data_IF_617101314167
#
_entry.id   IF_617101314167
#
_cell.length_a   1.000
_cell.length_b   1.000
_cell.length_c   1.000
_cell.angle_alpha   90.00
_cell.angle_beta   90.00
_cell.angle_gamma   90.00
#
_symmetry.space_group_name_H-M   'P 1'
#
loop_
_entity.id
_entity.type
_entity.pdbx_description
1 polymer ?
2 non-polymer ?
3 water ?
#
# COMPACT_ATOMS: atom_id res chain seq x y z
N UNK A 1 -11.24 10.12 17.42
CA UNK A 1 -10.32 10.02 18.59
C UNK A 1 -9.43 8.78 18.56
N UNK A 2 -9.72 7.80 17.70
CA UNK A 2 -8.83 6.64 17.62
C UNK A 2 -8.11 6.55 16.26
N UNK A 3 -8.44 7.46 15.34
CA UNK A 3 -7.72 7.56 14.06
C UNK A 3 -6.97 8.91 14.17
N UNK A 4 -5.67 8.87 14.46
CA UNK A 4 -4.89 10.10 14.63
C UNK A 4 -3.91 10.35 13.49
N UNK A 5 -3.33 11.55 13.45
CA UNK A 5 -2.35 11.90 12.43
C UNK A 5 -1.10 11.05 12.60
N UNK A 6 -0.61 10.92 13.83
CA UNK A 6 0.59 10.15 14.10
C UNK A 6 0.40 8.65 14.20
N UNK A 7 -0.58 8.20 14.96
CA UNK A 7 -0.77 6.77 15.12
C UNK A 7 -1.58 6.04 14.05
N UNK A 8 -2.36 6.76 13.27
CA UNK A 8 -3.16 6.08 12.26
C UNK A 8 -4.42 5.56 12.90
N UNK A 9 -5.03 4.54 12.30
CA UNK A 9 -6.26 3.98 12.80
C UNK A 9 -6.09 2.93 13.90
N UNK A 10 -6.47 3.30 15.12
CA UNK A 10 -6.36 2.45 16.30
C UNK A 10 -7.70 1.94 16.86
N UNK A 11 -8.80 2.18 16.17
CA UNK A 11 -10.11 1.72 16.61
C UNK A 11 -10.26 0.23 16.27
N UNK A 12 -10.87 -0.56 17.17
CA UNK A 12 -11.09 -2.00 16.93
C UNK A 12 -9.85 -2.75 16.44
N UNK A 13 -8.67 -2.35 16.91
CA UNK A 13 -7.39 -2.93 16.47
C UNK A 13 -7.29 -4.44 16.34
N UNK A 14 -7.94 -5.15 17.26
CA UNK A 14 -7.89 -6.61 17.24
C UNK A 14 -8.60 -7.19 16.00
N UNK A 15 -9.44 -6.39 15.34
CA UNK A 15 -10.15 -6.80 14.12
C UNK A 15 -9.74 -5.96 12.89
N UNK A 16 -9.80 -4.63 13.01
CA UNK A 16 -9.48 -3.74 11.91
C UNK A 16 -8.09 -3.92 11.33
N UNK A 17 -7.13 -4.31 12.17
CA UNK A 17 -5.75 -4.52 11.72
C UNK A 17 -5.53 -5.85 11.00
N UNK A 18 -6.57 -6.68 10.94
CA UNK A 18 -6.52 -7.98 10.27
C UNK A 18 -7.26 -8.01 8.92
N UNK A 19 -7.45 -6.84 8.31
CA UNK A 19 -8.15 -6.72 7.04
C UNK A 19 -7.24 -6.70 5.79
N UNK A 20 -5.95 -6.99 5.95
CA UNK A 20 -5.04 -6.98 4.82
C UNK A 20 -4.99 -5.62 4.16
N UNK A 21 -5.16 -5.57 2.84
CA UNK A 21 -5.14 -4.29 2.12
C UNK A 21 -6.44 -3.51 2.25
N UNK A 22 -7.40 -4.03 3.02
CA UNK A 22 -8.67 -3.32 3.25
C UNK A 22 -8.62 -2.72 4.67
N UNK A 23 -7.44 -2.81 5.29
CA UNK A 23 -7.20 -2.27 6.61
C UNK A 23 -6.78 -0.81 6.46
N UNK A 24 -7.27 0.08 7.36
CA UNK A 24 -6.89 1.50 7.29
C UNK A 24 -5.45 1.60 7.81
N UNK A 25 -4.67 2.56 7.32
CA UNK A 25 -3.30 2.70 7.80
C UNK A 25 -3.23 2.83 9.35
N UNK A 26 -2.29 2.11 9.94
CA UNK A 26 -2.01 2.21 11.35
C UNK A 26 -0.47 2.24 11.45
N UNK A 27 0.07 3.12 12.28
CA UNK A 27 1.51 3.25 12.40
C UNK A 27 2.21 2.06 13.04
N UNK A 28 3.28 1.59 12.39
CA UNK A 28 4.06 0.49 12.92
C UNK A 28 5.29 0.99 13.66
N UNK A 29 5.31 2.28 14.01
CA UNK A 29 6.44 2.89 14.71
C UNK A 29 6.81 2.12 15.98
N UNK A 30 5.82 1.68 16.74
CA UNK A 30 6.05 0.93 17.98
C UNK A 30 6.51 -0.50 17.76
N UNK A 31 6.39 -0.99 16.53
CA UNK A 31 6.82 -2.37 16.22
C UNK A 31 8.22 -2.38 15.64
N UNK A 32 8.75 -1.20 15.37
CA UNK A 32 10.07 -1.06 14.80
C UNK A 32 11.17 -1.27 15.87
N UNK A 33 12.12 -2.14 15.56
CA UNK A 33 13.25 -2.43 16.44
C UNK A 33 14.18 -1.21 16.45
N UNK A 34 14.34 -0.58 15.28
CA UNK A 34 15.17 0.61 15.14
C UNK A 34 14.25 1.84 15.26
N UNK A 35 14.69 2.85 16.01
CA UNK A 35 13.88 4.06 16.19
C UNK A 35 13.66 4.82 14.87
N UNK A 36 12.39 5.13 14.54
CA UNK A 36 12.01 5.84 13.31
C UNK A 36 12.53 7.27 13.21
N UNK A 37 12.87 7.87 14.34
CA UNK A 37 13.35 9.25 14.37
C UNK A 37 14.67 9.49 13.67
N UNK A 38 14.78 10.67 13.07
CA UNK A 38 15.99 11.09 12.38
C UNK A 38 17.04 11.24 13.49
N UNK A 39 18.19 10.56 13.35
CA UNK A 39 19.27 10.61 14.34
C UNK A 39 19.77 12.00 14.66
N UNK A 40 20.10 12.19 15.93
CA UNK A 40 20.63 13.46 16.40
C UNK A 40 21.97 13.57 15.69
N UNK A 41 22.26 14.74 15.12
CA UNK A 41 23.52 14.90 14.42
C UNK A 41 23.45 14.59 12.94
N UNK A 42 22.25 14.29 12.44
CA UNK A 42 22.08 14.01 11.03
C UNK A 42 21.13 15.05 10.48
N UNK A 43 21.22 15.26 9.17
CA UNK A 43 20.39 16.24 8.49
C UNK A 43 19.87 15.57 7.20
N UNK A 44 18.55 15.56 7.02
CA UNK A 44 17.95 14.96 5.82
C UNK A 44 18.25 15.84 4.62
N UNK A 45 18.71 15.22 3.54
CA UNK A 45 19.03 15.95 2.32
C UNK A 45 18.18 15.53 1.11
N UNK A 46 17.34 14.51 1.28
CA UNK A 46 16.47 14.00 0.21
C UNK A 46 15.37 13.23 0.90
N UNK A 47 14.16 13.36 0.38
CA UNK A 47 13.05 12.60 0.94
C UNK A 47 12.06 12.34 -0.17
N UNK A 48 11.66 11.08 -0.30
CA UNK A 48 10.63 10.71 -1.26
C UNK A 48 9.57 9.86 -0.57
N UNK A 49 8.32 10.12 -0.86
CA UNK A 49 7.25 9.32 -0.30
C UNK A 49 6.51 8.67 -1.48
N UNK A 50 6.19 7.40 -1.33
CA UNK A 50 5.43 6.66 -2.32
C UNK A 50 4.21 6.27 -1.49
N UNK A 51 3.05 6.77 -1.88
CA UNK A 51 1.84 6.53 -1.13
C UNK A 51 0.76 5.86 -1.97
N UNK A 52 -0.06 5.06 -1.30
CA UNK A 52 -1.18 4.41 -1.92
C UNK A 52 -2.36 5.38 -1.69
N UNK A 53 -3.43 5.26 -2.47
CA UNK A 53 -4.62 6.10 -2.30
C UNK A 53 -5.31 5.77 -0.96
N UNK A 54 -6.23 6.61 -0.51
CA UNK A 54 -6.90 6.35 0.76
C UNK A 54 -8.01 5.31 0.65
N UNK A 55 -8.74 5.10 1.75
CA UNK A 55 -9.85 4.15 1.82
C UNK A 55 -10.91 4.49 0.78
N UNK A 56 -11.41 3.47 0.08
CA UNK A 56 -12.41 3.63 -0.97
C UNK A 56 -13.62 2.71 -0.79
N UNK A 57 -14.64 2.95 -1.60
CA UNK A 57 -15.84 2.13 -1.61
C UNK A 57 -15.46 0.88 -2.41
N UNK A 58 -16.31 -0.17 -2.43
CA UNK A 58 -15.90 -1.33 -3.23
C UNK A 58 -15.85 -0.87 -4.70
N UNK A 59 -15.14 -1.62 -5.54
CA UNK A 59 -15.13 -1.26 -6.95
C UNK A 59 -16.53 -1.59 -7.43
N UNK A 60 -17.02 -0.86 -8.42
CA UNK A 60 -18.36 -1.10 -8.95
C UNK A 60 -18.63 -2.59 -9.23
N UNK A 61 -17.68 -3.27 -9.85
CA UNK A 61 -17.83 -4.69 -10.12
C UNK A 61 -18.19 -5.48 -8.85
N UNK A 62 -17.37 -5.40 -7.81
CA UNK A 62 -17.60 -6.11 -6.54
C UNK A 62 -18.84 -5.68 -5.78
N UNK A 63 -19.16 -4.38 -5.86
CA UNK A 63 -20.34 -3.86 -5.20
C UNK A 63 -21.59 -4.58 -5.67
N UNK A 64 -21.65 -4.89 -6.98
CA UNK A 64 -22.77 -5.60 -7.59
C UNK A 64 -22.92 -6.94 -6.87
N UNK A 65 -21.83 -7.70 -6.85
CA UNK A 65 -21.81 -9.01 -6.21
C UNK A 65 -22.21 -8.94 -4.74
N UNK A 66 -21.67 -7.96 -4.01
CA UNK A 66 -21.99 -7.80 -2.58
C UNK A 66 -23.48 -7.57 -2.41
N UNK A 67 -24.00 -6.61 -3.18
CA UNK A 67 -25.41 -6.29 -3.14
C UNK A 67 -26.30 -7.49 -3.46
N UNK A 68 -26.00 -8.15 -4.56
CA UNK A 68 -26.76 -9.32 -5.01
C UNK A 68 -26.79 -10.40 -3.91
N UNK A 69 -25.62 -10.73 -3.38
CA UNK A 69 -25.50 -11.75 -2.35
C UNK A 69 -26.35 -11.43 -1.13
N UNK A 70 -26.40 -10.16 -0.76
CA UNK A 70 -27.19 -9.76 0.40
C UNK A 70 -28.69 -9.87 0.14
N UNK A 71 -29.14 -9.49 -1.04
CA UNK A 71 -30.56 -9.59 -1.36
C UNK A 71 -30.93 -11.05 -1.39
N UNK A 72 -30.04 -11.86 -1.94
CA UNK A 72 -30.26 -13.30 -2.04
C UNK A 72 -30.40 -13.92 -0.64
N UNK A 73 -29.55 -13.51 0.30
CA UNK A 73 -29.66 -14.03 1.66
C UNK A 73 -30.99 -13.58 2.27
N UNK A 74 -31.36 -12.33 2.01
CA UNK A 74 -32.61 -11.79 2.52
C UNK A 74 -33.84 -12.51 2.00
N UNK A 75 -33.73 -13.14 0.84
CA UNK A 75 -34.85 -13.87 0.26
C UNK A 75 -34.92 -15.33 0.69
N UNK A 76 -33.80 -16.02 0.59
CA UNK A 76 -33.74 -17.44 0.92
C UNK A 76 -33.81 -17.85 2.40
N UNK A 77 -33.28 -17.02 3.29
CA UNK A 77 -33.27 -17.36 4.72
C UNK A 77 -34.65 -17.27 5.38
N UNK A 78 -34.98 -18.30 6.15
CA UNK A 78 -36.25 -18.40 6.87
C UNK A 78 -36.14 -17.76 8.24
N UNK A 79 -34.97 -17.85 8.87
CA UNK A 79 -34.78 -17.28 10.20
C UNK A 79 -33.57 -16.36 10.35
N UNK A 80 -33.80 -15.23 11.02
CA UNK A 80 -32.75 -14.25 11.25
C UNK A 80 -32.69 -13.95 12.74
N UNK A 81 -32.21 -14.89 13.55
CA UNK A 81 -32.15 -14.63 14.99
C UNK A 81 -30.75 -14.42 15.56
N UNK A 82 -30.69 -13.71 16.69
CA UNK A 82 -29.41 -13.45 17.32
C UNK A 82 -28.60 -12.46 16.50
N UNK A 83 -27.31 -12.75 16.36
CA UNK A 83 -26.40 -11.91 15.60
C UNK A 83 -26.71 -11.78 14.10
N UNK A 84 -27.73 -12.48 13.63
CA UNK A 84 -28.12 -12.41 12.22
C UNK A 84 -29.34 -11.51 12.02
N UNK A 85 -29.87 -10.97 13.12
CA UNK A 85 -31.06 -10.12 13.06
C UNK A 85 -30.91 -8.91 12.14
N UNK A 86 -29.76 -8.25 12.17
CA UNK A 86 -29.54 -7.08 11.33
C UNK A 86 -29.76 -7.35 9.84
N UNK A 87 -29.42 -8.55 9.42
CA UNK A 87 -29.55 -8.97 8.02
C UNK A 87 -30.95 -8.91 7.45
N UNK A 88 -31.96 -9.10 8.29
CA UNK A 88 -33.34 -9.08 7.82
C UNK A 88 -33.68 -7.74 7.15
N UNK A 89 -33.14 -6.64 7.66
CA UNK A 89 -33.43 -5.34 7.08
C UNK A 89 -32.23 -4.48 6.68
N UNK A 90 -31.09 -5.10 6.43
CA UNK A 90 -29.89 -4.35 6.02
C UNK A 90 -30.13 -3.78 4.61
N UNK A 91 -29.81 -2.50 4.43
CA UNK A 91 -30.00 -1.84 3.16
C UNK A 91 -28.63 -1.41 2.60
N UNK A 92 -28.19 -2.08 1.53
CA UNK A 92 -26.89 -1.80 0.90
C UNK A 92 -26.86 -0.42 0.27
N UNK A 93 -26.09 0.50 0.86
CA UNK A 93 -26.03 1.84 0.32
C UNK A 93 -24.60 2.38 0.15
N UNK A 94 -23.64 1.49 -0.03
CA UNK A 94 -22.26 1.91 -0.23
C UNK A 94 -22.12 2.48 -1.64
N UNK A 95 -21.24 3.46 -1.80
CA UNK A 95 -20.99 4.03 -3.12
C UNK A 95 -20.10 3.06 -3.91
N UNK A 96 -19.37 3.55 -4.89
CA UNK A 96 -18.50 2.65 -5.65
C UNK A 96 -17.26 3.39 -6.15
N UNK A 97 -16.15 2.66 -6.26
CA UNK A 97 -14.87 3.16 -6.76
C UNK A 97 -14.19 4.37 -6.13
N UNK A 98 -14.97 5.35 -5.69
CA UNK A 98 -14.44 6.57 -5.13
C UNK A 98 -13.78 6.48 -3.78
N UNK A 99 -12.97 7.49 -3.51
CA UNK A 99 -12.30 7.66 -2.24
C UNK A 99 -13.45 7.99 -1.28
N UNK A 100 -13.46 7.43 -0.07
CA UNK A 100 -14.52 7.74 0.89
C UNK A 100 -14.10 8.96 1.72
N UNK A 101 -15.05 9.61 2.41
CA UNK A 101 -14.69 10.78 3.23
C UNK A 101 -13.57 10.43 4.22
N UNK A 102 -13.61 9.23 4.81
CA UNK A 102 -12.58 8.77 5.73
C UNK A 102 -11.22 8.67 5.00
N UNK A 103 -11.27 8.15 3.76
CA UNK A 103 -10.07 8.02 2.94
C UNK A 103 -9.45 9.37 2.61
N UNK A 104 -10.29 10.38 2.39
CA UNK A 104 -9.82 11.73 2.12
C UNK A 104 -9.07 12.24 3.35
N UNK A 105 -9.66 12.01 4.51
CA UNK A 105 -9.04 12.42 5.76
C UNK A 105 -7.69 11.74 5.97
N UNK A 106 -7.61 10.46 5.62
CA UNK A 106 -6.36 9.70 5.75
C UNK A 106 -5.20 10.37 5.00
N UNK A 107 -5.47 10.84 3.77
CA UNK A 107 -4.43 11.48 2.96
C UNK A 107 -4.06 12.86 3.48
N UNK A 108 -5.04 13.61 3.98
CA UNK A 108 -4.79 14.92 4.56
C UNK A 108 -3.80 14.69 5.72
N UNK A 109 -4.11 13.72 6.58
CA UNK A 109 -3.25 13.39 7.71
C UNK A 109 -1.83 13.00 7.28
N UNK A 110 -1.74 12.23 6.21
CA UNK A 110 -0.46 11.80 5.65
C UNK A 110 0.35 13.03 5.18
N UNK A 111 -0.33 14.00 4.58
CA UNK A 111 0.34 15.22 4.13
C UNK A 111 0.92 16.01 5.29
N UNK A 112 0.17 16.10 6.37
CA UNK A 112 0.57 16.79 7.61
C UNK A 112 1.82 16.15 8.19
N UNK A 113 1.80 14.82 8.27
CA UNK A 113 2.90 14.06 8.82
C UNK A 113 4.18 14.14 8.00
N UNK A 114 4.06 14.11 6.68
CA UNK A 114 5.22 14.22 5.79
C UNK A 114 5.87 15.60 5.97
N UNK A 115 5.03 16.64 6.03
CA UNK A 115 5.55 17.99 6.22
C UNK A 115 6.33 18.11 7.53
N UNK A 116 5.72 17.66 8.63
CA UNK A 116 6.33 17.75 9.94
C UNK A 116 7.61 16.93 10.10
N UNK A 117 7.62 15.72 9.58
CA UNK A 117 8.80 14.86 9.68
C UNK A 117 10.05 15.47 9.02
N UNK A 118 9.87 16.13 7.88
CA UNK A 118 10.98 16.72 7.14
C UNK A 118 10.94 18.24 7.11
N UNK A 119 10.47 18.85 8.20
CA UNK A 119 10.34 20.31 8.31
C UNK A 119 11.52 21.13 7.77
N UNK A 120 12.74 20.72 8.06
CA UNK A 120 13.90 21.47 7.60
C UNK A 120 13.97 21.63 6.08
N UNK A 121 13.36 20.68 5.36
CA UNK A 121 13.32 20.70 3.90
C UNK A 121 12.00 21.26 3.36
N UNK A 122 10.89 20.74 3.89
CA UNK A 122 9.55 21.12 3.46
C UNK A 122 9.21 22.60 3.65
N UNK A 123 9.89 23.26 4.58
CA UNK A 123 9.63 24.67 4.83
C UNK A 123 9.95 25.59 3.66
N UNK A 124 10.86 25.20 2.77
CA UNK A 124 11.13 26.05 1.60
C UNK A 124 11.38 25.34 0.29
N UNK A 125 10.90 24.11 0.17
CA UNK A 125 11.01 23.36 -1.07
C UNK A 125 9.61 22.85 -1.42
N UNK A 126 9.23 22.97 -2.68
CA UNK A 126 7.94 22.51 -3.15
C UNK A 126 8.20 21.12 -3.75
N UNK A 127 7.54 20.07 -3.24
CA UNK A 127 7.74 18.70 -3.74
C UNK A 127 7.28 18.56 -5.18
N UNK A 128 7.92 17.66 -5.93
CA UNK A 128 7.51 17.40 -7.31
C UNK A 128 6.65 16.14 -7.16
N UNK A 129 5.40 16.23 -7.64
CA UNK A 129 4.41 15.17 -7.48
C UNK A 129 3.88 14.50 -8.75
N UNK A 130 3.73 13.18 -8.69
CA UNK A 130 3.20 12.41 -9.81
C UNK A 130 2.12 11.48 -9.27
N UNK A 131 1.13 11.18 -10.09
CA UNK A 131 0.02 10.32 -9.72
C UNK A 131 -0.36 9.42 -10.91
N UNK A 132 -0.79 8.20 -10.61
CA UNK A 132 -1.24 7.28 -11.64
C UNK A 132 -2.63 7.82 -12.04
N UNK A 133 -3.04 7.65 -13.29
CA UNK A 133 -4.31 8.20 -13.74
C UNK A 133 -5.58 7.48 -13.34
N UNK A 134 -5.90 7.47 -12.06
CA UNK A 134 -7.10 6.84 -11.56
C UNK A 134 -7.69 7.87 -10.61
N UNK A 135 -8.98 8.14 -10.74
CA UNK A 135 -9.64 9.15 -9.94
C UNK A 135 -9.39 9.08 -8.46
N UNK A 136 -9.47 7.88 -7.88
CA UNK A 136 -9.24 7.77 -6.45
C UNK A 136 -7.81 8.09 -6.05
N UNK A 137 -6.87 7.86 -6.97
CA UNK A 137 -5.47 8.12 -6.69
C UNK A 137 -5.22 9.63 -6.79
N UNK A 138 -5.75 10.23 -7.86
CA UNK A 138 -5.62 11.66 -8.10
C UNK A 138 -6.20 12.47 -6.93
N UNK A 139 -7.38 12.06 -6.46
CA UNK A 139 -8.05 12.72 -5.33
C UNK A 139 -7.21 12.57 -4.06
N UNK A 140 -6.53 11.44 -3.93
CA UNK A 140 -5.66 11.18 -2.78
C UNK A 140 -4.46 12.12 -2.83
N UNK A 141 -3.93 12.33 -4.03
CA UNK A 141 -2.80 13.24 -4.22
C UNK A 141 -3.20 14.64 -3.79
N UNK A 142 -4.38 15.09 -4.20
CA UNK A 142 -4.88 16.40 -3.82
C UNK A 142 -5.13 16.59 -2.33
N UNK A 143 -5.60 15.53 -1.64
CA UNK A 143 -5.84 15.64 -0.20
C UNK A 143 -4.51 15.72 0.55
N UNK A 144 -3.51 14.98 0.08
CA UNK A 144 -2.19 14.98 0.68
C UNK A 144 -1.63 16.40 0.58
N UNK A 145 -1.78 17.02 -0.59
CA UNK A 145 -1.32 18.38 -0.83
C UNK A 145 -1.99 19.35 0.14
N UNK A 146 -3.27 19.13 0.37
CA UNK A 146 -4.03 19.96 1.30
C UNK A 146 -3.39 19.90 2.70
N UNK A 147 -3.21 18.69 3.22
CA UNK A 147 -2.61 18.53 4.54
C UNK A 147 -1.21 19.12 4.62
N UNK A 148 -0.38 18.84 3.62
CA UNK A 148 1.00 19.32 3.56
C UNK A 148 1.07 20.86 3.56
N UNK A 149 0.28 21.48 2.68
CA UNK A 149 0.30 22.92 2.57
C UNK A 149 -0.31 23.60 3.80
N UNK A 150 -1.37 23.03 4.35
CA UNK A 150 -2.01 23.62 5.54
C UNK A 150 -1.08 23.72 6.75
N UNK A 151 -0.15 22.77 6.85
CA UNK A 151 0.81 22.74 7.94
C UNK A 151 1.90 23.77 7.65
N UNK A 152 2.27 23.89 6.38
CA UNK A 152 3.30 24.83 5.96
C UNK A 152 2.88 26.29 6.23
N UNK A 153 1.61 26.61 6.03
CA UNK A 153 1.11 27.96 6.28
C UNK A 153 1.22 28.35 7.74
N UNK A 154 1.12 27.37 8.63
CA UNK A 154 1.20 27.63 10.06
C UNK A 154 2.64 27.59 10.55
N UNK A 155 3.61 27.43 9.66
CA UNK A 155 5.01 27.37 10.07
C UNK A 155 5.71 28.73 9.94
N UNK A 156 6.11 29.35 11.07
CA UNK A 156 6.78 30.65 11.11
C UNK A 156 8.05 30.71 10.27
N UNK A 157 8.77 29.60 10.19
CA UNK A 157 10.02 29.55 9.44
C UNK A 157 9.84 29.19 7.95
N UNK A 158 8.60 29.01 7.52
CA UNK A 158 8.31 28.68 6.13
C UNK A 158 8.54 29.89 5.24
N UNK A 159 8.95 29.66 3.99
CA UNK A 159 9.23 30.75 3.07
C UNK A 159 7.98 31.40 2.50
N UNK A 160 7.83 32.71 2.75
CA UNK A 160 6.67 33.49 2.27
C UNK A 160 6.54 33.60 0.75
N UNK A 161 5.31 33.57 0.24
CA UNK A 161 5.06 33.72 -1.18
C UNK A 161 5.36 32.53 -2.08
N UNK A 162 5.86 31.46 -1.51
CA UNK A 162 6.19 30.26 -2.27
C UNK A 162 4.90 29.65 -2.85
N UNK A 163 5.01 28.98 -3.99
CA UNK A 163 3.81 28.40 -4.58
C UNK A 163 3.41 27.07 -3.96
N UNK A 164 2.14 26.72 -4.12
CA UNK A 164 1.65 25.45 -3.58
C UNK A 164 2.08 24.27 -4.47
N UNK A 165 2.12 23.06 -3.91
CA UNK A 165 2.50 21.91 -4.74
C UNK A 165 1.25 21.64 -5.59
N UNK A 166 1.36 20.74 -6.54
CA UNK A 166 0.23 20.36 -7.38
C UNK A 166 0.65 19.06 -8.05
N UNK A 167 -0.28 18.43 -8.76
CA UNK A 167 0.04 17.20 -9.44
C UNK A 167 0.70 17.59 -10.77
N UNK A 168 2.02 17.47 -10.79
CA UNK A 168 2.80 17.82 -11.95
C UNK A 168 2.66 16.90 -13.14
N UNK A 169 2.54 15.59 -12.89
CA UNK A 169 2.41 14.62 -13.98
C UNK A 169 1.35 13.58 -13.63
N UNK A 170 0.45 13.28 -14.56
CA UNK A 170 -0.54 12.23 -14.33
C UNK A 170 -0.25 11.13 -15.34
N UNK A 171 0.23 9.99 -14.87
CA UNK A 171 0.57 8.88 -15.76
C UNK A 171 -0.65 8.02 -16.11
N UNK A 172 -0.94 7.95 -17.40
CA UNK A 172 -2.08 7.20 -17.89
C UNK A 172 -2.04 5.72 -17.51
N UNK A 173 -3.22 5.18 -17.24
CA UNK A 173 -3.34 3.79 -16.91
C UNK A 173 -3.85 2.99 -18.11
N UNK A 174 -3.88 3.62 -19.28
CA UNK A 174 -4.32 2.95 -20.50
C UNK A 174 -3.43 1.72 -20.70
N UNK A 175 -4.01 0.63 -21.17
CA UNK A 175 -3.27 -0.62 -21.35
C UNK A 175 -1.97 -0.49 -22.15
N UNK A 176 -1.91 0.49 -23.05
CA UNK A 176 -0.71 0.72 -23.85
C UNK A 176 0.27 1.75 -23.23
N UNK A 177 -0.04 2.26 -22.04
CA UNK A 177 0.79 3.26 -21.40
C UNK A 177 1.98 2.73 -20.61
N UNK A 178 3.12 3.41 -20.70
CA UNK A 178 4.31 3.01 -19.92
C UNK A 178 4.15 3.77 -18.60
N UNK A 179 3.82 3.02 -17.54
CA UNK A 179 3.56 3.56 -16.21
C UNK A 179 4.39 2.82 -15.14
N UNK A 180 5.41 3.48 -14.60
CA UNK A 180 6.26 2.85 -13.58
C UNK A 180 5.56 2.62 -12.24
N UNK A 181 4.50 3.38 -11.99
CA UNK A 181 3.77 3.28 -10.73
C UNK A 181 2.83 2.06 -10.66
N UNK A 182 2.37 1.60 -11.81
CA UNK A 182 1.47 0.45 -11.90
C UNK A 182 1.52 -0.01 -13.36
N UNK A 183 2.57 -0.77 -13.72
CA UNK A 183 2.77 -1.27 -15.09
C UNK A 183 1.68 -2.21 -15.58
N UNK A 184 1.29 -2.06 -16.85
CA UNK A 184 0.28 -2.93 -17.41
C UNK A 184 0.73 -3.49 -18.75
N UNK A 185 1.98 -3.25 -19.13
CA UNK A 185 2.51 -3.69 -20.41
C UNK A 185 3.27 -5.03 -20.47
N UNK A 186 3.44 -5.67 -19.33
CA UNK A 186 4.16 -6.95 -19.30
C UNK A 186 3.17 -8.06 -19.61
N UNK A 187 2.97 -8.31 -20.90
CA UNK A 187 2.03 -9.32 -21.41
C UNK A 187 1.92 -10.64 -20.63
N UNK A 188 3.02 -11.38 -20.52
CA UNK A 188 2.97 -12.64 -19.80
C UNK A 188 2.48 -12.47 -18.36
N UNK A 189 2.98 -11.46 -17.66
CA UNK A 189 2.57 -11.23 -16.27
C UNK A 189 1.07 -10.94 -16.16
N UNK A 190 0.56 -10.13 -17.06
CA UNK A 190 -0.86 -9.79 -17.05
C UNK A 190 -1.76 -11.01 -17.21
N UNK A 191 -1.25 -12.06 -17.86
CA UNK A 191 -2.05 -13.28 -18.07
C UNK A 191 -1.94 -14.29 -16.93
N UNK A 192 -1.01 -14.07 -16.01
CA UNK A 192 -0.76 -14.96 -14.88
C UNK A 192 -1.99 -15.27 -14.01
N UNK A 193 -2.19 -16.55 -13.68
CA UNK A 193 -3.32 -16.94 -12.83
C UNK A 193 -2.84 -17.54 -11.51
N UNK A 194 -1.55 -17.37 -11.22
CA UNK A 194 -0.96 -17.91 -10.00
C UNK A 194 -1.73 -17.52 -8.72
N UNK A 195 -2.04 -16.23 -8.57
CA UNK A 195 -2.76 -15.76 -7.40
C UNK A 195 -4.11 -16.45 -7.22
N UNK A 196 -4.81 -16.74 -8.31
CA UNK A 196 -6.13 -17.39 -8.23
C UNK A 196 -6.01 -18.81 -7.70
N UNK A 197 -4.98 -19.52 -8.16
CA UNK A 197 -4.73 -20.88 -7.73
C UNK A 197 -4.44 -20.91 -6.25
N UNK A 198 -3.58 -19.99 -5.79
CA UNK A 198 -3.19 -19.88 -4.38
C UNK A 198 -4.39 -19.50 -3.52
N UNK A 199 -5.18 -18.54 -3.98
CA UNK A 199 -6.36 -18.11 -3.24
C UNK A 199 -7.29 -19.29 -3.03
N UNK A 200 -7.47 -20.10 -4.08
CA UNK A 200 -8.34 -21.26 -4.04
C UNK A 200 -7.80 -22.29 -3.03
N UNK A 201 -6.53 -22.60 -3.15
CA UNK A 201 -5.90 -23.57 -2.25
C UNK A 201 -6.08 -23.22 -0.79
N UNK A 202 -5.76 -21.98 -0.42
CA UNK A 202 -5.86 -21.58 0.97
C UNK A 202 -7.27 -21.44 1.52
N UNK A 203 -8.17 -20.79 0.79
CA UNK A 203 -9.52 -20.62 1.31
C UNK A 203 -10.11 -21.98 1.67
N UNK A 204 -9.76 -23.00 0.87
CA UNK A 204 -10.23 -24.37 1.12
C UNK A 204 -9.89 -24.84 2.54
N UNK A 205 -8.75 -24.39 3.06
CA UNK A 205 -8.31 -24.78 4.39
C UNK A 205 -9.06 -24.17 5.59
N UNK A 206 -9.97 -23.21 5.38
CA UNK A 206 -10.69 -22.61 6.51
C UNK A 206 -12.10 -22.08 6.23
N UNK A 207 -12.38 -21.72 4.98
CA UNK A 207 -13.70 -21.20 4.63
C UNK A 207 -14.85 -22.23 4.70
N UNK A 208 -14.63 -23.47 4.22
CA UNK A 208 -15.69 -24.49 4.27
C UNK A 208 -16.43 -24.62 5.62
N UNK A 209 -15.68 -24.66 6.73
CA UNK A 209 -16.30 -24.76 8.05
C UNK A 209 -17.20 -23.56 8.32
N UNK A 210 -16.69 -22.37 7.99
CA UNK A 210 -17.44 -21.13 8.17
C UNK A 210 -18.73 -21.20 7.35
N UNK A 211 -18.59 -21.65 6.10
CA UNK A 211 -19.73 -21.78 5.19
C UNK A 211 -20.79 -22.70 5.80
N UNK A 212 -20.36 -23.82 6.36
CA UNK A 212 -21.30 -24.75 6.99
C UNK A 212 -22.03 -24.11 8.17
N UNK A 213 -21.33 -23.33 8.98
CA UNK A 213 -21.95 -22.65 10.11
C UNK A 213 -23.01 -21.69 9.62
N UNK A 214 -22.68 -20.89 8.60
CA UNK A 214 -23.64 -19.93 8.08
C UNK A 214 -24.86 -20.59 7.42
N UNK A 215 -24.62 -21.66 6.65
CA UNK A 215 -25.72 -22.37 5.96
C UNK A 215 -26.67 -22.97 6.98
N UNK A 216 -26.09 -23.44 8.08
CA UNK A 216 -26.83 -24.03 9.18
C UNK A 216 -27.65 -22.99 9.97
N UNK A 217 -27.07 -21.83 10.26
CA UNK A 217 -27.78 -20.78 11.00
C UNK A 217 -28.81 -19.99 10.19
N UNK A 218 -28.56 -19.84 8.89
CA UNK A 218 -29.52 -19.11 8.04
C UNK A 218 -30.21 -20.11 7.12
N UNK A 219 -31.04 -20.97 7.70
CA UNK A 219 -31.77 -22.01 6.97
C UNK A 219 -32.44 -21.52 5.70
N UNK A 220 -32.15 -22.20 4.60
CA UNK A 220 -32.75 -21.80 3.33
C UNK A 220 -31.71 -21.18 2.43
N UNK A 221 -30.55 -20.91 3.00
CA UNK A 221 -29.47 -20.29 2.28
C UNK A 221 -28.38 -21.29 1.87
N UNK A 222 -27.85 -21.12 0.67
CA UNK A 222 -26.75 -21.94 0.16
C UNK A 222 -25.69 -20.91 -0.23
N UNK A 223 -24.43 -21.19 0.08
CA UNK A 223 -23.35 -20.26 -0.22
C UNK A 223 -22.14 -20.98 -0.80
N UNK A 224 -21.39 -20.31 -1.67
CA UNK A 224 -20.18 -20.91 -2.21
C UNK A 224 -19.10 -20.40 -1.27
N UNK A 225 -17.92 -20.99 -1.31
CA UNK A 225 -16.83 -20.54 -0.46
C UNK A 225 -16.48 -19.06 -0.73
N UNK A 226 -16.47 -18.69 -2.01
CA UNK A 226 -16.17 -17.33 -2.42
C UNK A 226 -17.14 -16.33 -1.81
N UNK A 227 -18.42 -16.64 -1.83
CA UNK A 227 -19.43 -15.72 -1.28
C UNK A 227 -19.22 -15.44 0.21
N UNK A 228 -18.74 -16.42 0.95
CA UNK A 228 -18.49 -16.24 2.37
C UNK A 228 -17.40 -15.15 2.54
N UNK A 229 -16.35 -15.22 1.72
CA UNK A 229 -15.28 -14.22 1.80
C UNK A 229 -15.85 -12.82 1.45
N UNK A 230 -16.93 -12.75 0.68
CA UNK A 230 -17.55 -11.46 0.34
C UNK A 230 -18.14 -10.85 1.61
N UNK A 231 -18.72 -11.71 2.45
CA UNK A 231 -19.32 -11.30 3.72
C UNK A 231 -18.22 -10.80 4.67
N UNK A 232 -17.06 -11.43 4.61
CA UNK A 232 -15.95 -10.98 5.45
C UNK A 232 -15.45 -9.64 4.92
N UNK A 233 -15.44 -9.46 3.60
CA UNK A 233 -15.01 -8.20 2.98
C UNK A 233 -15.90 -7.07 3.46
N UNK A 234 -17.20 -7.37 3.60
CA UNK A 234 -18.17 -6.39 4.04
C UNK A 234 -17.92 -5.83 5.43
N UNK A 235 -17.28 -6.61 6.29
CA UNK A 235 -16.98 -6.14 7.63
C UNK A 235 -16.16 -4.84 7.53
N UNK A 236 -15.17 -4.85 6.66
CA UNK A 236 -14.30 -3.71 6.43
C UNK A 236 -15.04 -2.50 5.84
N UNK A 237 -15.61 -2.68 4.66
CA UNK A 237 -16.33 -1.59 3.96
C UNK A 237 -17.49 -1.02 4.74
N UNK A 238 -18.26 -1.88 5.40
CA UNK A 238 -19.40 -1.39 6.15
C UNK A 238 -18.97 -0.68 7.44
N UNK A 239 -17.75 -0.88 7.89
CA UNK A 239 -17.30 -0.21 9.11
C UNK A 239 -16.75 1.19 8.80
N UNK A 240 -15.74 1.25 7.93
CA UNK A 240 -15.11 2.53 7.60
C UNK A 240 -15.83 3.38 6.54
N UNK A 241 -17.05 2.99 6.16
CA UNK A 241 -17.84 3.74 5.17
C UNK A 241 -18.20 5.13 5.69
N UNK A 242 -18.22 5.28 7.03
CA UNK A 242 -18.52 6.54 7.72
C UNK A 242 -17.30 7.11 8.45
N UNK A 247 -17.80 5.20 13.73
CA UNK A 247 -17.96 5.19 15.17
C UNK A 247 -18.27 3.77 15.67
N UNK A 248 -19.07 3.04 14.90
CA UNK A 248 -19.46 1.69 15.29
C UNK A 248 -19.00 0.57 14.36
N UNK A 249 -18.71 -0.60 14.93
CA UNK A 249 -18.26 -1.76 14.18
C UNK A 249 -19.42 -2.42 13.43
N UNK A 250 -19.19 -2.76 12.16
CA UNK A 250 -20.22 -3.39 11.34
C UNK A 250 -20.66 -4.75 11.88
N UNK A 251 -21.98 -5.02 11.86
CA UNK A 251 -22.49 -6.30 12.35
C UNK A 251 -21.89 -7.48 11.56
N UNK A 252 -21.49 -7.24 10.30
CA UNK A 252 -20.87 -8.28 9.48
C UNK A 252 -19.61 -8.84 10.14
N UNK A 253 -18.96 -8.03 10.96
CA UNK A 253 -17.73 -8.46 11.63
C UNK A 253 -18.03 -9.47 12.71
N UNK A 254 -19.22 -9.33 13.30
CA UNK A 254 -19.65 -10.17 14.39
C UNK A 254 -19.96 -11.60 13.98
N UNK A 255 -20.07 -11.85 12.69
CA UNK A 255 -20.40 -13.18 12.21
C UNK A 255 -19.19 -14.10 12.16
N UNK A 256 -18.01 -13.54 12.39
CA UNK A 256 -16.78 -14.33 12.32
C UNK A 256 -15.97 -14.21 13.60
N UNK A 257 -15.26 -15.27 13.94
CA UNK A 257 -14.46 -15.29 15.15
C UNK A 257 -13.08 -14.73 14.86
N UNK A 258 -12.31 -14.52 15.92
CA UNK A 258 -10.97 -13.96 15.78
C UNK A 258 -9.97 -14.78 14.97
N UNK A 259 -9.98 -16.11 15.15
CA UNK A 259 -9.06 -17.00 14.40
C UNK A 259 -9.40 -17.01 12.90
N UNK A 260 -10.66 -16.73 12.57
CA UNK A 260 -11.08 -16.67 11.18
C UNK A 260 -10.52 -15.38 10.57
N UNK A 261 -10.49 -14.30 11.36
CA UNK A 261 -9.90 -13.05 10.87
C UNK A 261 -8.38 -13.25 10.67
N UNK A 262 -7.74 -13.99 11.56
CA UNK A 262 -6.31 -14.26 11.40
C UNK A 262 -6.07 -14.93 10.05
N UNK A 263 -6.96 -15.85 9.69
CA UNK A 263 -6.88 -16.55 8.43
C UNK A 263 -7.16 -15.63 7.26
N UNK A 264 -8.19 -14.81 7.37
CA UNK A 264 -8.55 -13.85 6.33
C UNK A 264 -7.36 -12.93 6.03
N UNK A 265 -6.78 -12.38 7.08
CA UNK A 265 -5.63 -11.50 6.96
C UNK A 265 -4.53 -12.20 6.16
N UNK A 266 -4.27 -13.46 6.50
CA UNK A 266 -3.24 -14.25 5.84
C UNK A 266 -3.59 -14.47 4.36
N UNK A 267 -4.87 -14.69 4.07
CA UNK A 267 -5.32 -14.87 2.69
C UNK A 267 -4.97 -13.62 1.86
N UNK A 268 -5.15 -12.43 2.44
CA UNK A 268 -4.83 -11.18 1.74
C UNK A 268 -3.32 -11.08 1.44
N UNK A 269 -2.50 -11.50 2.40
CA UNK A 269 -1.04 -11.50 2.23
C UNK A 269 -0.66 -12.45 1.07
N UNK A 270 -1.33 -13.60 1.00
CA UNK A 270 -1.05 -14.57 -0.07
C UNK A 270 -1.40 -13.99 -1.44
N UNK A 271 -2.58 -13.41 -1.57
CA UNK A 271 -2.99 -12.82 -2.84
C UNK A 271 -1.93 -11.83 -3.35
N UNK A 272 -1.49 -10.91 -2.49
CA UNK A 272 -0.48 -9.92 -2.88
C UNK A 272 0.90 -10.52 -3.15
N UNK A 273 1.32 -11.46 -2.28
CA UNK A 273 2.62 -12.10 -2.40
C UNK A 273 2.80 -12.93 -3.67
N UNK A 274 1.81 -13.73 -4.03
CA UNK A 274 1.90 -14.56 -5.22
C UNK A 274 1.35 -13.87 -6.45
N UNK A 275 0.71 -12.73 -6.24
CA UNK A 275 0.17 -11.98 -7.35
C UNK A 275 1.14 -10.95 -7.88
N UNK A 276 1.80 -10.21 -6.99
CA UNK A 276 2.73 -9.15 -7.37
C UNK A 276 4.06 -9.13 -6.63
N UNK A 277 4.17 -9.95 -5.58
CA UNK A 277 5.41 -9.99 -4.83
C UNK A 277 6.34 -11.04 -5.41
N UNK A 278 7.34 -11.43 -4.61
CA UNK A 278 8.34 -12.43 -5.01
C UNK A 278 7.76 -13.81 -5.27
N UNK A 279 6.52 -14.04 -4.84
CA UNK A 279 5.91 -15.34 -5.07
C UNK A 279 5.61 -15.53 -6.54
N UNK A 280 5.53 -14.44 -7.28
CA UNK A 280 5.24 -14.50 -8.70
C UNK A 280 6.55 -14.36 -9.48
N UNK A 281 6.79 -15.24 -10.47
CA UNK A 281 8.03 -15.15 -11.27
C UNK A 281 8.30 -13.75 -11.83
N UNK A 282 7.26 -13.06 -12.28
CA UNK A 282 7.40 -11.72 -12.83
C UNK A 282 6.88 -10.61 -11.90
N UNK A 283 6.69 -10.95 -10.62
CA UNK A 283 6.18 -9.99 -9.65
C UNK A 283 7.14 -8.83 -9.41
N UNK A 284 8.32 -9.09 -8.83
CA UNK A 284 9.31 -8.03 -8.56
C UNK A 284 9.72 -7.28 -9.85
N UNK A 285 9.71 -7.98 -11.00
CA UNK A 285 10.06 -7.35 -12.27
C UNK A 285 9.16 -6.14 -12.58
N UNK A 286 7.92 -6.14 -12.07
CA UNK A 286 7.02 -5.00 -12.30
C UNK A 286 7.50 -3.71 -11.60
N UNK A 287 8.41 -3.84 -10.65
CA UNK A 287 8.85 -2.66 -9.95
C UNK A 287 10.21 -2.13 -10.32
N UNK A 288 10.89 -2.73 -11.30
CA UNK A 288 12.24 -2.24 -11.63
C UNK A 288 12.26 -0.86 -12.27
N UNK A 289 11.29 -0.53 -13.11
CA UNK A 289 11.23 0.79 -13.72
C UNK A 289 11.26 1.88 -12.67
N UNK A 290 10.37 1.76 -11.67
CA UNK A 290 10.30 2.71 -10.57
C UNK A 290 11.62 2.77 -9.79
N UNK A 291 12.22 1.60 -9.57
CA UNK A 291 13.48 1.48 -8.86
C UNK A 291 14.60 2.23 -9.61
N UNK A 292 14.64 2.12 -10.93
CA UNK A 292 15.65 2.82 -11.71
C UNK A 292 15.40 4.33 -11.69
N UNK A 293 14.13 4.73 -11.55
CA UNK A 293 13.79 6.14 -11.45
C UNK A 293 14.26 6.65 -10.09
N UNK A 294 14.18 5.80 -9.07
CA UNK A 294 14.64 6.15 -7.73
C UNK A 294 16.18 6.32 -7.75
N UNK A 295 16.88 5.38 -8.38
CA UNK A 295 18.34 5.44 -8.51
C UNK A 295 18.71 6.78 -9.18
N UNK A 296 17.95 7.15 -10.21
CA UNK A 296 18.17 8.39 -10.92
C UNK A 296 18.06 9.58 -9.97
N UNK A 297 17.04 9.59 -9.13
CA UNK A 297 16.84 10.70 -8.18
C UNK A 297 17.90 10.78 -7.07
N UNK A 298 18.28 9.63 -6.51
CA UNK A 298 19.28 9.61 -5.44
C UNK A 298 20.64 10.08 -5.96
N UNK A 299 20.99 9.67 -7.16
CA UNK A 299 22.27 10.04 -7.75
C UNK A 299 22.23 11.28 -8.66
N UNK A 300 21.06 11.87 -8.84
CA UNK A 300 20.88 13.06 -9.71
C UNK A 300 21.41 12.78 -11.13
N UNK A 301 21.11 11.60 -11.67
CA UNK A 301 21.57 11.20 -12.99
C UNK A 301 20.39 10.76 -13.82
N UNK A 302 20.52 10.79 -15.16
CA UNK A 302 19.43 10.37 -16.05
C UNK A 302 19.01 8.93 -15.78
N UNK A 303 17.79 8.59 -16.16
CA UNK A 303 17.28 7.25 -15.96
C UNK A 303 17.85 6.27 -16.98
N UNK A 304 18.24 5.09 -16.51
CA UNK A 304 18.71 4.04 -17.39
C UNK A 304 17.74 2.90 -17.13
N UNK A 305 16.76 2.78 -18.01
CA UNK A 305 15.75 1.76 -17.85
C UNK A 305 15.17 1.43 -19.19
N UNK A 306 14.84 0.16 -19.36
CA UNK A 306 14.24 -0.31 -20.58
C UNK A 306 13.11 -1.28 -20.22
N UNK A 307 12.38 -0.95 -19.17
CA UNK A 307 11.27 -1.80 -18.74
C UNK A 307 9.92 -1.08 -18.82
N UNK A 308 9.45 -0.55 -17.69
CA UNK A 308 8.14 0.13 -17.67
C UNK A 308 8.16 1.65 -17.85
N UNK A 309 9.34 2.26 -17.78
CA UNK A 309 9.41 3.71 -17.88
C UNK A 309 9.10 4.30 -19.24
N UNK A 310 8.55 5.51 -19.20
CA UNK A 310 8.23 6.27 -20.39
C UNK A 310 9.53 7.05 -20.70
N UNK A 311 10.22 6.71 -21.78
CA UNK A 311 11.49 7.36 -22.16
C UNK A 311 11.33 8.83 -22.43
N UNK A 312 10.25 9.19 -23.12
CA UNK A 312 9.96 10.58 -23.44
C UNK A 312 9.67 11.35 -22.16
N UNK A 313 8.79 10.81 -21.33
CA UNK A 313 8.42 11.46 -20.09
C UNK A 313 9.62 11.72 -19.15
N UNK A 314 10.57 10.78 -19.12
CA UNK A 314 11.75 10.92 -18.24
C UNK A 314 12.97 11.65 -18.78
N UNK A 315 12.91 12.09 -20.04
CA UNK A 315 14.06 12.74 -20.65
C UNK A 315 14.19 14.25 -20.38
N UNK A 316 13.14 14.84 -19.84
CA UNK A 316 13.11 16.27 -19.58
C UNK A 316 12.81 16.67 -18.13
N UNK A 317 13.47 17.74 -17.64
CA UNK A 317 13.32 18.30 -16.30
C UNK A 317 11.87 18.69 -15.98
N UNK A 318 11.10 19.03 -17.00
CA UNK A 318 9.71 19.41 -16.79
C UNK A 318 8.87 18.26 -16.28
N UNK A 319 9.18 17.04 -16.70
CA UNK A 319 8.40 15.90 -16.26
C UNK A 319 9.18 14.94 -15.39
N UNK A 320 10.49 15.16 -15.31
CA UNK A 320 11.36 14.35 -14.47
C UNK A 320 12.61 15.11 -14.01
N UNK A 321 12.45 15.99 -12.99
CA UNK A 321 13.52 16.82 -12.41
C UNK A 321 14.43 15.94 -11.57
N UNK A 322 15.73 16.12 -11.73
CA UNK A 322 16.70 15.34 -10.98
C UNK A 322 17.22 16.07 -9.76
N UNK A 323 16.87 17.35 -9.61
CA UNK A 323 17.39 18.08 -8.48
C UNK A 323 16.36 18.65 -7.52
N UNK A 324 15.13 18.15 -7.55
CA UNK A 324 14.15 18.61 -6.57
C UNK A 324 14.68 17.83 -5.36
N UNK A 325 14.27 18.21 -4.17
CA UNK A 325 14.80 17.49 -3.02
C UNK A 325 13.74 16.58 -2.43
N UNK A 326 12.49 16.97 -2.68
CA UNK A 326 11.32 16.28 -2.19
C UNK A 326 10.46 15.79 -3.35
N UNK A 327 10.05 14.52 -3.30
CA UNK A 327 9.18 13.93 -4.31
C UNK A 327 8.04 13.15 -3.65
N UNK A 328 6.89 13.11 -4.31
CA UNK A 328 5.75 12.35 -3.80
C UNK A 328 5.07 11.69 -5.00
N UNK A 329 4.84 10.37 -4.90
CA UNK A 329 4.20 9.61 -5.96
C UNK A 329 2.99 8.87 -5.36
N UNK A 330 1.91 8.82 -6.13
CA UNK A 330 0.68 8.16 -5.69
C UNK A 330 0.29 7.03 -6.63
N UNK A 331 0.00 5.87 -6.04
CA UNK A 331 -0.33 4.69 -6.79
C UNK A 331 -1.31 3.72 -6.09
N UNK A 332 -1.35 2.49 -6.61
CA UNK A 332 -2.19 1.40 -6.12
C UNK A 332 -1.36 0.39 -5.32
N UNK A 333 -2.03 -0.45 -4.54
CA UNK A 333 -1.38 -1.45 -3.73
C UNK A 333 -0.51 -2.40 -4.56
N UNK A 334 -1.04 -2.85 -5.69
CA UNK A 334 -0.31 -3.78 -6.55
C UNK A 334 1.04 -3.26 -7.01
N UNK A 335 1.07 -2.05 -7.55
CA UNK A 335 2.33 -1.48 -7.98
C UNK A 335 3.29 -1.32 -6.80
N UNK A 336 2.78 -0.90 -5.65
CA UNK A 336 3.66 -0.72 -4.50
C UNK A 336 4.27 -2.04 -4.02
N UNK A 337 3.49 -3.11 -4.03
CA UNK A 337 3.99 -4.42 -3.61
C UNK A 337 5.22 -4.80 -4.46
N UNK A 338 5.06 -4.72 -5.79
CA UNK A 338 6.14 -5.04 -6.71
C UNK A 338 7.38 -4.18 -6.49
N UNK A 339 7.15 -2.88 -6.23
CA UNK A 339 8.22 -1.92 -6.00
C UNK A 339 9.01 -2.26 -4.73
N UNK A 340 8.29 -2.62 -3.66
CA UNK A 340 8.89 -3.00 -2.39
C UNK A 340 9.83 -4.20 -2.59
N UNK A 341 9.39 -5.18 -3.37
CA UNK A 341 10.23 -6.34 -3.64
C UNK A 341 11.41 -6.02 -4.55
N UNK A 342 11.18 -5.21 -5.59
CA UNK A 342 12.25 -4.80 -6.52
C UNK A 342 13.34 -4.00 -5.80
N UNK A 343 13.02 -3.40 -4.66
CA UNK A 343 14.00 -2.67 -3.88
C UNK A 343 14.73 -3.59 -2.91
N UNK A 344 14.40 -4.89 -2.95
CA UNK A 344 15.05 -5.87 -2.09
C UNK A 344 14.73 -5.79 -0.61
N UNK A 345 13.63 -5.12 -0.28
CA UNK A 345 13.22 -4.94 1.11
C UNK A 345 12.76 -6.21 1.84
N UNK A 346 12.29 -7.21 1.10
CA UNK A 346 11.83 -8.43 1.75
C UNK A 346 12.62 -9.67 1.38
N UNK A 347 13.93 -9.48 1.22
CA UNK A 347 14.83 -10.56 0.86
C UNK A 347 15.00 -11.63 1.94
N UNK A 348 14.66 -11.29 3.18
CA UNK A 348 14.77 -12.24 4.27
C UNK A 348 13.46 -12.97 4.52
N UNK A 349 12.54 -12.87 3.58
CA UNK A 349 11.23 -13.50 3.68
C UNK A 349 11.20 -14.73 2.76
N UNK A 350 10.91 -15.91 3.31
CA UNK A 350 10.84 -17.11 2.48
C UNK A 350 9.44 -17.22 1.90
N UNK A 351 9.28 -17.93 0.77
CA UNK A 351 7.95 -18.07 0.16
C UNK A 351 6.91 -18.44 1.22
N UNK A 352 5.77 -17.75 1.21
CA UNK A 352 4.74 -18.01 2.21
C UNK A 352 4.09 -19.37 1.97
N UNK A 353 3.85 -20.09 3.06
CA UNK A 353 3.21 -21.40 2.96
C UNK A 353 1.82 -21.17 2.40
N UNK A 354 1.41 -22.01 1.46
CA UNK A 354 0.09 -21.88 0.86
C UNK A 354 -1.00 -22.66 1.60
N UNK A 355 -0.60 -23.39 2.63
CA UNK A 355 -1.55 -24.19 3.41
C UNK A 355 -1.67 -23.79 4.88
N UNK A 356 -0.62 -23.20 5.43
CA UNK A 356 -0.61 -22.81 6.83
C UNK A 356 -0.29 -21.35 7.03
N UNK A 357 -0.94 -20.73 8.02
CA UNK A 357 -0.74 -19.32 8.37
C UNK A 357 0.64 -19.17 9.00
N UNK A 358 1.36 -18.12 8.63
CA UNK A 358 2.67 -17.81 9.19
C UNK A 358 2.57 -16.41 9.78
N UNK A 359 3.11 -16.24 10.98
CA UNK A 359 3.03 -14.94 11.63
C UNK A 359 4.09 -13.99 11.09
N UNK A 360 3.97 -12.72 11.48
CA UNK A 360 4.84 -11.64 11.05
C UNK A 360 6.32 -11.82 11.39
N UNK A 361 6.62 -12.71 12.34
CA UNK A 361 8.00 -13.01 12.72
C UNK A 361 8.57 -13.98 11.67
N UNK A 362 7.77 -14.96 11.29
CA UNK A 362 8.18 -15.95 10.32
C UNK A 362 8.36 -15.32 8.94
N UNK A 363 7.49 -14.35 8.61
CA UNK A 363 7.55 -13.68 7.30
C UNK A 363 8.47 -12.47 7.26
N UNK A 364 9.22 -12.27 8.34
CA UNK A 364 10.16 -11.17 8.44
C UNK A 364 9.54 -9.79 8.16
N UNK A 365 8.41 -9.52 8.80
CA UNK A 365 7.76 -8.24 8.64
C UNK A 365 6.87 -8.06 7.43
N UNK A 366 6.66 -9.10 6.64
CA UNK A 366 5.79 -8.93 5.49
C UNK A 366 4.37 -9.41 5.69
N UNK A 367 3.41 -8.55 5.31
CA UNK A 367 1.98 -8.87 5.35
C UNK A 367 1.30 -7.73 4.57
N UNK A 368 0.12 -7.98 3.99
CA UNK A 368 -0.55 -6.92 3.26
C UNK A 368 -0.87 -5.74 4.16
N UNK A 369 -1.27 -6.04 5.40
CA UNK A 369 -1.62 -5.01 6.37
C UNK A 369 -0.42 -4.17 6.80
N UNK A 370 0.77 -4.76 6.77
CA UNK A 370 1.97 -4.05 7.16
C UNK A 370 2.65 -3.32 6.01
N UNK A 371 2.33 -3.68 4.77
CA UNK A 371 2.96 -3.05 3.62
C UNK A 371 2.01 -2.16 2.80
N UNK A 372 0.83 -2.69 2.47
CA UNK A 372 -0.14 -1.92 1.68
C UNK A 372 -1.55 -1.66 2.24
N UNK A 373 -1.66 -1.14 3.47
CA UNK A 373 -3.02 -0.88 3.95
C UNK A 373 -3.50 0.35 3.15
N UNK A 374 -4.72 0.81 3.37
CA UNK A 374 -5.18 2.01 2.69
C UNK A 374 -4.29 3.16 3.18
N UNK A 375 -3.94 4.07 2.28
CA UNK A 375 -3.10 5.22 2.62
C UNK A 375 -1.72 4.80 3.18
N UNK A 376 -1.21 3.66 2.75
CA UNK A 376 0.10 3.27 3.22
C UNK A 376 1.11 4.25 2.66
N UNK A 377 2.28 4.33 3.27
CA UNK A 377 3.34 5.21 2.77
C UNK A 377 4.70 4.58 3.00
N UNK A 378 5.58 4.78 2.03
CA UNK A 378 6.94 4.30 2.06
C UNK A 378 7.75 5.58 1.95
N UNK A 379 8.77 5.72 2.81
CA UNK A 379 9.66 6.89 2.78
C UNK A 379 11.05 6.42 2.45
N UNK A 380 11.72 7.14 1.56
CA UNK A 380 13.10 6.85 1.23
C UNK A 380 13.77 8.17 1.55
N UNK A 381 14.63 8.18 2.56
CA UNK A 381 15.33 9.38 2.97
C UNK A 381 16.83 9.23 2.84
N UNK A 382 17.51 10.33 2.57
CA UNK A 382 18.96 10.35 2.47
C UNK A 382 19.39 11.41 3.49
N UNK A 383 20.48 11.15 4.20
CA UNK A 383 20.96 12.07 5.23
C UNK A 383 22.47 12.18 5.25
N UNK A 384 22.95 13.26 5.85
CA UNK A 384 24.38 13.48 5.98
C UNK A 384 24.59 13.63 7.47
N UNK A 385 25.54 12.89 8.01
CA UNK A 385 25.79 12.95 9.44
C UNK A 385 27.22 13.37 9.72
N UNK A 386 27.42 13.94 10.90
CA UNK A 386 28.70 14.44 11.36
C UNK A 386 29.90 13.49 11.20
N UNK A 387 29.73 12.25 11.62
CA UNK A 387 30.81 11.26 11.53
C UNK A 387 31.11 10.75 10.11
N UNK A 388 30.06 10.39 9.37
CA UNK A 388 30.19 9.86 8.01
C UNK A 388 30.48 10.90 6.92
N UNK A 389 31.07 10.48 5.81
CA UNK A 389 31.39 11.40 4.69
C UNK A 389 30.35 11.29 3.56
N UNK A 390 29.93 10.05 3.29
CA UNK A 390 28.94 9.77 2.25
C UNK A 390 27.52 9.90 2.79
N UNK A 391 26.57 10.25 1.92
CA UNK A 391 25.21 10.34 2.44
C UNK A 391 24.70 8.90 2.72
N UNK A 392 23.83 8.78 3.71
CA UNK A 392 23.27 7.51 4.11
C UNK A 392 21.79 7.41 3.72
N UNK A 393 21.38 6.25 3.23
CA UNK A 393 20.02 5.99 2.79
C UNK A 393 19.28 5.13 3.83
N UNK A 394 17.99 5.39 4.01
CA UNK A 394 17.18 4.62 4.94
C UNK A 394 15.75 4.57 4.40
N UNK A 395 15.08 3.45 4.61
CA UNK A 395 13.72 3.24 4.15
C UNK A 395 12.78 2.88 5.30
N UNK A 396 11.66 3.59 5.40
CA UNK A 396 10.66 3.31 6.42
C UNK A 396 9.42 2.89 5.66
N UNK A 397 8.74 1.84 6.12
CA UNK A 397 7.51 1.37 5.48
C UNK A 397 6.41 1.45 6.54
N UNK A 398 5.47 2.38 6.36
CA UNK A 398 4.38 2.59 7.33
C UNK A 398 4.91 2.79 8.74
N UNK A 399 6.01 3.55 8.81
CA UNK A 399 6.74 3.95 10.02
C UNK A 399 7.68 2.95 10.64
N UNK A 400 7.83 1.79 10.01
CA UNK A 400 8.74 0.78 10.52
C UNK A 400 10.05 0.94 9.75
N UNK A 401 11.18 1.02 10.45
CA UNK A 401 12.47 1.13 9.77
C UNK A 401 12.77 -0.28 9.26
N UNK A 402 12.80 -0.42 7.94
CA UNK A 402 13.06 -1.70 7.30
C UNK A 402 14.54 -1.79 6.92
N UNK A 403 15.29 -2.70 7.56
CA UNK A 403 16.71 -2.87 7.25
C UNK A 403 16.93 -3.24 5.76
N UNK A 404 17.93 -2.61 5.16
CA UNK A 404 18.25 -2.81 3.75
C UNK A 404 19.01 -4.13 3.51
N UNK A 405 18.84 -4.67 2.31
CA UNK A 405 19.52 -5.89 1.94
C UNK A 405 20.40 -5.63 0.73
N UNK A 406 21.52 -6.34 0.63
CA UNK A 406 22.43 -6.17 -0.48
C UNK A 406 23.52 -5.16 -0.21
N UNK A 407 23.45 -4.49 0.94
CA UNK A 407 24.45 -3.50 1.30
C UNK A 407 24.68 -3.63 2.79
N UNK A 408 25.85 -3.21 3.27
CA UNK A 408 26.23 -3.27 4.69
C UNK A 408 25.46 -2.28 5.57
N UNK A 409 24.40 -2.74 6.24
CA UNK A 409 23.62 -1.86 7.11
C UNK A 409 24.27 -1.56 8.45
N UNK A 410 24.10 -0.33 8.92
CA UNK A 410 24.63 0.06 10.21
C UNK A 410 23.54 -0.15 11.27
N UNK A 411 23.86 0.12 12.54
CA UNK A 411 22.94 -0.04 13.65
C UNK A 411 21.59 0.67 13.50
N UNK A 412 21.53 1.71 12.66
CA UNK A 412 20.30 2.46 12.45
C UNK A 412 19.53 2.10 11.16
N UNK A 413 19.96 1.02 10.49
CA UNK A 413 19.31 0.54 9.28
C UNK A 413 19.71 1.20 7.98
N UNK A 414 20.76 2.01 8.02
CA UNK A 414 21.23 2.74 6.86
C UNK A 414 22.38 2.09 6.08
N UNK A 415 22.51 2.50 4.81
CA UNK A 415 23.59 2.07 3.90
C UNK A 415 24.04 3.33 3.21
N UNK A 416 25.30 3.41 2.82
CA UNK A 416 25.76 4.58 2.10
C UNK A 416 24.99 4.53 0.80
N UNK A 417 24.73 5.70 0.20
CA UNK A 417 23.99 5.74 -1.05
C UNK A 417 24.61 4.83 -2.11
N UNK A 418 25.93 4.91 -2.26
CA UNK A 418 26.63 4.13 -3.26
C UNK A 418 26.53 2.62 -3.13
N UNK A 419 26.68 2.09 -1.93
CA UNK A 419 26.56 0.65 -1.77
C UNK A 419 25.09 0.24 -1.92
N UNK A 420 24.17 1.12 -1.52
CA UNK A 420 22.73 0.85 -1.67
C UNK A 420 22.37 0.70 -3.16
N UNK A 421 22.80 1.68 -3.95
CA UNK A 421 22.55 1.67 -5.39
C UNK A 421 23.23 0.44 -5.99
N UNK A 422 24.45 0.19 -5.55
CA UNK A 422 25.22 -0.95 -6.01
C UNK A 422 24.46 -2.26 -5.71
N UNK A 423 23.77 -2.31 -4.57
CA UNK A 423 23.01 -3.48 -4.18
C UNK A 423 21.74 -3.79 -4.99
N UNK A 424 21.24 -2.80 -5.74
CA UNK A 424 20.04 -3.00 -6.55
C UNK A 424 20.44 -3.54 -7.94
N UNK A 425 21.23 -4.60 -7.95
CA UNK A 425 21.70 -5.17 -9.21
C UNK A 425 20.56 -5.74 -10.07
N UNK A 426 19.57 -6.33 -9.42
CA UNK A 426 18.43 -6.91 -10.13
C UNK A 426 17.69 -5.84 -10.95
N UNK A 427 17.42 -4.70 -10.32
CA UNK A 427 16.75 -3.60 -10.99
C UNK A 427 17.64 -2.98 -12.07
N UNK A 428 18.88 -2.67 -11.73
CA UNK A 428 19.82 -2.04 -12.67
C UNK A 428 20.00 -2.84 -13.97
N UNK A 429 19.80 -4.16 -13.88
CA UNK A 429 19.94 -5.05 -15.03
C UNK A 429 18.63 -5.24 -15.80
N UNK A 430 17.53 -4.71 -15.28
CA UNK A 430 16.25 -4.83 -15.95
C UNK A 430 15.39 -5.99 -15.49
N UNK A 431 15.72 -6.58 -14.34
CA UNK A 431 14.97 -7.70 -13.82
C UNK A 431 14.79 -8.76 -14.90
N UNK A 432 13.63 -9.40 -14.93
CA UNK A 432 13.33 -10.43 -15.94
C UNK A 432 12.30 -9.86 -16.93
N UNK A 433 12.43 -8.58 -17.26
CA UNK A 433 11.48 -7.93 -18.17
C UNK A 433 11.38 -8.61 -19.54
N UNK A 434 12.48 -9.18 -20.00
CA UNK A 434 12.50 -9.86 -21.28
C UNK A 434 11.40 -10.95 -21.34
N UNK A 435 11.31 -11.73 -20.26
CA UNK A 435 10.31 -12.80 -20.12
C UNK A 435 8.85 -12.33 -20.28
N UNK A 436 8.64 -11.03 -20.37
CA UNK A 436 7.30 -10.49 -20.50
C UNK A 436 6.66 -10.79 -21.83
N UNK A 437 7.49 -10.95 -22.86
CA UNK A 437 6.98 -11.15 -24.21
C UNK A 437 7.26 -12.51 -24.82
N UNK A 438 8.35 -13.14 -24.39
CA UNK A 438 8.71 -14.46 -24.88
C UNK A 438 7.87 -15.44 -24.05
#
# INVERSE_FOLDING_TARGET
SCDTVDQGYQCFSETSHLWGQYAPFFSLANESVISPEVPAGCRVTFAQVLSRHGARYPTDSKGKKYSALIEEIQQNATTFDGKYAFLKTYNYSLGADDLTPFGEQELVNSGIKFYQRYESLTRNIVPFIRSSGSSRVIASGKKFIEGFQSTKLKDPRAQPGQSSPKIDVVISEASSSNNTLDPGTCTVFEDSELADTVEANFTATFVPSIRQRLENDLSGVTLTDTEVTYLMDMCSFDTISTSTVDTKLSPFCDLFTHDEWINYDYLQSLKKYYGHGAGNPLGPTQGVGYANELIARLTHSPVHDDTSSNHTLDSSPATFPLNSTLYADFSHDNGIISILFALGLYNGTKPLSTTTVENITQTDGFSSAWTVPFASRLYVEMMQCQAEQEPLVRVLVNDRVVPLHGCPVDALGRCTRDSFVRGLSFARSGGDWAECFA
#
